data_IF_315995088817
#
_entry.id   IF_315995088817
#
_cell.length_a   1.000
_cell.length_b   1.000
_cell.length_c   1.000
_cell.angle_alpha   90.00
_cell.angle_beta   90.00
_cell.angle_gamma   90.00
#
_symmetry.space_group_name_H-M   'P 1'
#
loop_
_entity.id
_entity.type
_entity.pdbx_description
1 polymer ?
#
# COMPACT_ATOMS: atom_id res chain seq x y z
N UNK A 1 3.76 -6.80 -3.23
CA UNK A 1 3.80 -5.85 -4.03
C UNK A 1 2.62 -4.70 -3.82
N UNK A 2 3.17 -3.70 -3.95
CA UNK A 2 2.45 -2.44 -4.15
C UNK A 2 2.32 -1.45 -5.27
N UNK A 3 1.08 -1.04 -6.26
CA UNK A 3 1.28 -0.74 -7.45
C UNK A 3 0.22 0.78 -6.86
N UNK A 4 1.28 1.73 -7.82
CA UNK A 4 0.62 2.92 -7.45
C UNK A 4 0.21 3.96 -9.12
N UNK A 5 -1.20 3.73 -8.90
CA UNK A 5 -1.68 4.48 -10.48
C UNK A 5 -2.31 5.80 -10.54
N UNK A 6 -2.18 6.74 -11.09
CA UNK A 6 -3.37 7.89 -11.50
C UNK A 6 -4.92 7.23 -11.08
N UNK A 7 -5.63 7.98 -9.97
CA UNK A 7 -6.91 7.88 -10.34
C UNK A 7 -7.86 8.48 -11.34
N UNK A 8 -8.98 7.78 -11.60
CA UNK A 8 -9.92 8.30 -12.46
C UNK A 8 -10.24 10.01 -11.80
N UNK A 9 -10.02 9.47 -10.17
CA UNK A 9 -10.68 11.02 -9.23
C UNK A 9 -9.62 12.09 -8.79
N UNK A 10 -10.09 13.32 -9.38
CA UNK A 10 -8.91 14.26 -9.22
C UNK A 10 -9.01 14.65 -7.74
N UNK A 11 -7.35 14.41 -7.65
CA UNK A 11 -6.63 14.80 -6.21
C UNK A 11 -6.43 13.25 -5.89
N UNK A 12 -6.85 12.17 -6.11
CA UNK A 12 -6.75 10.39 -5.91
C UNK A 12 -5.18 9.74 -6.39
N UNK A 13 -5.09 8.56 -5.69
CA UNK A 13 -3.70 7.59 -6.28
C UNK A 13 -4.32 6.64 -5.82
N UNK A 14 -4.35 5.88 -6.76
CA UNK A 14 -4.66 4.19 -6.63
C UNK A 14 -4.39 3.59 -6.55
N UNK A 15 -3.95 2.78 -5.17
CA UNK A 15 -3.21 1.92 -4.66
C UNK A 15 -3.80 0.89 -4.37
N UNK A 16 -2.85 -0.29 -5.63
CA UNK A 16 -3.00 -1.43 -5.13
C UNK A 16 -1.96 -2.55 -4.48
N UNK A 17 -2.71 -2.94 -3.71
CA UNK A 17 -2.26 -4.18 -2.97
C UNK A 17 -2.45 -5.62 -3.56
N UNK A 18 -1.46 -5.94 -3.82
CA UNK A 18 -1.11 -7.66 -4.49
C UNK A 18 -0.12 -8.05 -2.79
N UNK A 19 -0.61 -9.36 -2.59
CA UNK A 19 -0.06 -10.56 -1.66
C UNK A 19 0.02 -11.51 -2.46
N UNK A 20 1.80 -12.59 -2.57
CA UNK A 20 1.65 -13.36 -3.16
C UNK A 20 0.35 -14.93 -2.89
N UNK A 21 0.38 -15.75 -4.41
CA UNK A 21 -0.32 -16.88 -3.81
C UNK A 21 -0.03 -18.22 -3.29
N UNK A 22 1.22 -17.83 -2.79
CA UNK A 22 1.80 -19.08 -1.85
C UNK A 22 1.47 -18.47 -0.46
N UNK A 23 0.96 -17.42 -0.03
CA UNK A 23 0.29 -16.64 0.97
C UNK A 23 -0.73 -17.95 1.44
N UNK A 24 -0.69 -18.80 2.25
CA UNK A 24 -1.99 -19.78 3.01
C UNK A 24 -2.38 -18.42 4.36
N UNK A 25 -3.89 -18.22 3.54
CA UNK A 25 -4.63 -17.71 4.18
C UNK A 25 -6.14 -17.64 4.20
N UNK A 26 -7.14 -17.86 4.74
CA UNK A 26 -8.40 -17.91 4.57
C UNK A 26 -9.38 -16.54 4.15
N UNK A 27 -8.88 -15.53 4.66
CA UNK A 27 -9.17 -14.23 4.88
C UNK A 27 -7.98 -13.77 5.03
N UNK A 28 -7.43 -12.32 4.24
CA UNK A 28 -6.83 -11.49 4.61
C UNK A 28 -7.61 -9.85 4.45
N UNK A 29 -7.33 -8.74 5.51
CA UNK A 29 -7.82 -7.73 5.22
C UNK A 29 -6.71 -6.63 5.30
N UNK A 30 -6.80 -5.80 4.52
CA UNK A 30 -6.41 -4.64 4.87
C UNK A 30 -6.92 -3.56 5.87
N UNK A 31 -5.81 -3.09 6.72
CA UNK A 31 -6.14 -2.56 7.98
C UNK A 31 -5.39 -0.88 8.09
N UNK A 32 -5.60 0.16 8.12
CA UNK A 32 -4.56 1.54 8.74
C UNK A 32 -5.42 2.56 8.57
N UNK A 33 -5.25 3.52 8.37
CA UNK A 33 -5.53 5.13 8.61
C UNK A 33 -6.90 5.16 8.10
N UNK A 34 -6.92 4.84 6.86
CA UNK A 34 -7.89 5.28 5.53
C UNK A 34 -9.11 4.47 5.83
N UNK A 35 -9.40 3.64 6.87
CA UNK A 35 -10.42 2.80 7.33
C UNK A 35 -10.49 3.21 8.93
N UNK A 36 -9.68 3.94 9.68
CA UNK A 36 -9.93 4.09 10.65
C UNK A 36 -9.82 2.81 11.69
N UNK A 37 -8.21 1.84 11.39
CA UNK A 37 -8.29 0.85 11.95
C UNK A 37 -9.04 -0.07 11.62
N UNK A 38 -10.41 -0.31 10.79
CA UNK A 38 -11.30 -1.15 11.00
C UNK A 38 -10.95 -2.79 10.43
N UNK A 39 -10.97 -3.76 11.36
CA UNK A 39 -10.24 -5.01 10.53
C UNK A 39 -11.50 -5.76 9.54
N UNK A 40 -12.15 -5.07 9.52
CA UNK A 40 -12.99 -6.05 8.72
C UNK A 40 -13.87 -5.33 7.73
N UNK A 41 -13.36 -4.12 7.20
CA UNK A 41 -14.05 -3.17 6.38
C UNK A 41 -13.40 -3.68 4.85
N UNK A 42 -12.10 -3.88 4.72
CA UNK A 42 -11.25 -3.97 3.69
C UNK A 42 -10.78 -5.29 3.21
N UNK A 43 -11.66 -6.30 2.65
CA UNK A 43 -11.20 -7.40 2.48
C UNK A 43 -10.55 -7.85 1.14
N UNK A 44 -9.03 -8.50 0.99
CA UNK A 44 -8.70 -8.66 -0.08
C UNK A 44 -9.50 -9.66 -1.33
N UNK A 45 -9.68 -9.99 -2.29
CA UNK A 45 -9.89 -11.00 -2.92
C UNK A 45 -8.97 -11.09 -3.82
N UNK A 46 -9.03 -12.95 -3.55
CA UNK A 46 -8.23 -13.58 -4.10
C UNK A 46 -8.38 -14.12 -5.69
N UNK A 47 -8.00 -13.52 -6.47
CA UNK A 47 -8.07 -14.50 -7.98
C UNK A 47 -7.72 -15.15 -8.12
N UNK A 48 -8.02 -15.44 -10.04
CA UNK A 48 -8.07 -17.30 -10.32
C UNK A 48 -6.54 -17.82 -10.23
N UNK A 49 -5.39 -16.73 -10.32
CA UNK A 49 -4.44 -17.07 -10.20
C UNK A 49 -3.52 -17.47 -8.52
N UNK A 50 -4.24 -17.10 -7.74
CA UNK A 50 -4.36 -17.57 -6.38
C UNK A 50 -3.88 -16.03 -5.34
N UNK A 51 -3.31 -15.31 -6.61
CA UNK A 51 -2.89 -14.09 -5.86
C UNK A 51 -3.94 -13.33 -5.15
N UNK A 52 -3.43 -12.73 -4.41
CA UNK A 52 -4.39 -11.67 -3.35
C UNK A 52 -4.72 -9.85 -3.91
N UNK A 53 -5.70 -9.13 -4.19
CA UNK A 53 -5.64 -7.94 -4.41
C UNK A 53 -6.57 -7.28 -3.64
N UNK A 54 -6.10 -5.83 -3.53
CA UNK A 54 -7.43 -5.00 -3.22
C UNK A 54 -6.20 -3.85 -3.68
N UNK A 55 -7.50 -3.04 -4.09
CA UNK A 55 -7.36 -1.71 -5.11
C UNK A 55 -8.23 -0.76 -4.45
N UNK A 56 -7.49 0.33 -3.78
CA UNK A 56 -7.98 2.04 -3.26
C UNK A 56 -7.84 3.43 -3.70
N UNK A 57 -8.71 3.80 -3.35
CA UNK A 57 -8.50 5.20 -4.19
C UNK A 57 -8.30 5.89 -2.43
N UNK A 58 -6.86 6.72 -2.70
CA UNK A 58 -6.29 7.35 -1.49
C UNK A 58 -6.37 8.72 -1.84
N UNK A 59 -6.51 10.05 -1.08
CA UNK A 59 -6.39 11.30 -1.69
C UNK A 59 -4.61 11.21 -1.55
N UNK A 60 -4.19 11.97 -2.68
CA UNK A 60 -3.15 12.12 -2.91
C UNK A 60 -1.95 13.19 -2.22
N UNK A 61 -0.85 12.95 -2.06
CA UNK A 61 0.10 13.48 -1.08
C UNK A 61 0.06 13.63 0.23
N UNK A 62 -0.57 12.22 0.22
CA UNK A 62 -0.72 11.58 1.75
C UNK A 62 0.22 10.48 2.22
N UNK A 63 0.90 10.40 3.33
CA UNK A 63 1.13 9.27 3.68
C UNK A 63 0.27 8.24 4.80
N UNK A 64 0.14 7.10 4.63
CA UNK A 64 -0.93 6.42 5.46
C UNK A 64 -0.56 4.93 6.04
N UNK A 65 -0.65 4.71 7.22
CA UNK A 65 -0.21 3.64 8.21
C UNK A 65 -0.91 2.81 7.43
N UNK A 66 -0.87 1.15 7.52
CA UNK A 66 -1.36 0.04 7.19
C UNK A 66 -0.80 -1.29 7.33
N UNK A 67 -1.83 -2.17 8.09
CA UNK A 67 -0.71 -3.29 8.15
C UNK A 67 -1.93 -4.74 7.72
N UNK A 68 -1.48 -5.83 7.20
CA UNK A 68 -2.33 -6.78 6.80
C UNK A 68 -2.69 -7.55 7.70
N UNK A 69 -4.10 -8.40 7.95
CA UNK A 69 -4.57 -9.35 9.35
C UNK A 69 -4.94 -10.22 8.40
N UNK A 70 -3.82 -11.31 8.45
CA UNK A 70 -3.64 -12.59 7.77
C UNK A 70 -4.60 -13.92 8.60
N UNK A 71 -5.80 -14.30 8.42
CA UNK A 71 -6.51 -15.34 9.51
C UNK A 71 -6.20 -14.27 11.18
N UNK A 72 -6.33 -13.79 11.33
CA UNK A 72 -6.38 -12.58 12.69
C UNK A 72 -4.31 -12.52 13.22
N UNK A 73 -3.77 -12.43 12.36
CA UNK A 73 -2.37 -12.32 12.42
C UNK A 73 -1.91 -10.79 11.30
N UNK A 74 -1.12 -10.42 12.16
CA UNK A 74 -1.03 -8.60 11.94
C UNK A 74 0.37 -9.61 10.82
N UNK A 75 0.08 -9.14 9.82
CA UNK A 75 1.98 -9.14 8.44
C UNK A 75 1.79 -7.49 8.17
N UNK A 76 3.44 -6.99 8.18
CA UNK A 76 3.94 -5.70 7.40
C UNK A 76 4.12 -6.54 5.97
N UNK A 77 3.81 -5.29 4.91
CA UNK A 77 4.55 -5.61 3.50
C UNK A 77 5.76 -4.92 3.64
N UNK A 78 6.69 -6.19 2.81
CA UNK A 78 7.99 -5.69 3.09
C UNK A 78 8.41 -5.25 1.50
N UNK A 79 7.24 -4.69 0.85
CA UNK A 79 6.96 -3.89 -0.37
C UNK A 79 6.12 -2.51 -0.27
N UNK A 80 6.37 -2.16 1.58
CA UNK A 80 5.95 -0.80 1.95
C UNK A 80 7.08 0.20 1.55
N UNK A 81 6.66 1.59 1.38
CA UNK A 81 7.38 2.50 1.18
C UNK A 81 8.06 2.83 2.09
N UNK A 82 7.68 2.92 3.78
CA UNK A 82 7.84 3.05 4.53
C UNK A 82 7.57 1.92 5.62
N UNK A 83 8.34 1.40 6.90
CA UNK A 83 7.89 0.78 7.91
C UNK A 83 8.05 1.90 9.14
N UNK A 84 7.20 2.50 10.29
CA UNK A 84 6.82 2.64 11.45
C UNK A 84 6.79 1.88 12.38
N UNK A 85 7.32 2.83 13.95
CA UNK A 85 7.35 1.92 15.01
C UNK A 85 6.25 2.45 15.44
N UNK A 86 4.54 1.82 15.55
CA UNK A 86 3.39 2.27 16.38
C UNK A 86 4.28 2.45 17.93
N UNK A 87 2.93 3.08 18.39
CA UNK A 87 2.84 3.23 20.17
C UNK A 87 3.06 2.22 21.05
N UNK A 88 2.55 1.42 20.29
CA UNK A 88 2.71 -0.65 21.14
C UNK A 88 3.73 -1.17 20.78
N UNK A 89 4.58 -0.77 20.30
CA UNK A 89 5.87 -1.48 20.03
C UNK A 89 5.93 -2.23 19.01
N UNK A 90 4.94 -1.95 17.96
CA UNK A 90 5.04 -2.90 16.85
C UNK A 90 4.90 -2.05 15.81
N UNK A 91 5.65 -2.54 14.49
CA UNK A 91 5.80 -2.01 13.01
C UNK A 91 4.38 -2.18 12.36
N UNK A 92 4.00 -0.72 11.71
CA UNK A 92 3.07 -0.52 10.95
C UNK A 92 4.13 -0.03 9.36
N UNK A 93 3.53 -0.93 8.99
CA UNK A 93 3.45 -0.76 6.69
C UNK A 93 3.13 0.54 6.79
N UNK A 94 4.06 1.69 6.05
CA UNK A 94 3.56 3.16 5.31
C UNK A 94 3.39 2.94 3.26
N UNK A 95 2.21 3.55 3.25
CA UNK A 95 2.16 3.91 1.85
C UNK A 95 2.25 5.41 1.58
N UNK A 96 2.93 5.76 0.97
CA UNK A 96 2.57 6.88 0.42
C UNK A 96 1.89 7.11 -1.46
N UNK A 97 0.54 7.59 -0.30
CA UNK A 97 -0.56 7.93 -2.07
C UNK A 97 0.39 9.22 -2.62
N UNK A 98 1.41 9.05 -3.17
CA UNK A 98 1.92 10.03 -4.50
C UNK A 98 2.07 8.81 -5.35
N UNK A 99 1.98 9.63 -6.23
CA UNK A 99 2.40 8.90 -7.69
C UNK A 99 4.18 8.64 -7.59
N UNK A 100 4.93 8.08 -8.28
CA UNK A 100 5.83 7.82 -8.24
C UNK A 100 6.58 9.21 -9.66
N UNK A 101 7.49 10.15 -8.94
CA UNK A 101 7.55 11.45 -10.10
C UNK A 101 7.82 10.35 -11.13
N UNK A 102 6.99 10.71 -12.19
CA UNK A 102 7.29 10.54 -13.73
C UNK A 102 8.51 10.99 -14.31
N UNK A 103 9.57 10.09 -14.60
CA UNK A 103 10.59 10.49 -14.71
C UNK A 103 11.15 11.36 -16.18
N UNK A 104 10.77 12.57 -15.92
CA UNK A 104 10.79 13.78 -16.76
C UNK A 104 11.30 14.44 -16.24
N UNK A 105 12.58 14.99 -16.45
CA UNK A 105 13.82 16.18 -16.05
C UNK A 105 14.21 15.60 -15.36
N UNK A 106 15.27 14.27 -15.43
CA UNK A 106 16.73 14.61 -15.34
C UNK A 106 17.57 15.69 -16.09
N UNK A 107 17.34 16.76 -15.47
CA UNK A 107 18.15 17.68 -16.12
C UNK A 107 19.44 16.82 -15.71
N UNK A 108 20.12 16.67 -17.35
CA UNK A 108 21.71 16.79 -17.05
C UNK A 108 22.33 17.83 -16.35
N UNK A 109 22.81 17.88 -15.00
CA UNK A 109 23.82 18.58 -14.50
C UNK A 109 25.02 18.85 -15.48
N UNK A 110 24.78 19.59 -16.13
CA UNK A 110 25.93 19.96 -17.21
C UNK A 110 27.39 20.65 -16.45
N UNK A 111 28.04 19.52 -15.59
CA UNK A 111 29.23 20.54 -15.10
C UNK A 111 30.27 20.97 -15.82
N UNK A 112 30.11 22.73 -15.81
CA UNK A 112 30.71 23.13 -16.39
C UNK A 112 32.33 23.29 -15.60
N UNK A 113 33.31 22.95 -16.37
CA UNK A 113 34.83 22.99 -15.92
C UNK A 113 35.52 23.99 -17.46
#
# INVERSE_FOLDING_TARGET
MITKVKSMQAGYVRVQFELPACLWADHIFVVGEFNDWQRNSLPMLQDRDGVWRLTLDLPAGHSYEFRYLVDNRWLTDGHADDIVTNVYGTQNSVVHAELPPTTVDQKPTNVAK
#
